data_IF_095815323589
#
_entry.id   IF_095815323589
#
_cell.length_a   1.000
_cell.length_b   1.000
_cell.length_c   1.000
_cell.angle_alpha   90.00
_cell.angle_beta   90.00
_cell.angle_gamma   90.00
#
_symmetry.space_group_name_H-M   'P 1'
#
loop_
_entity.id
_entity.type
_entity.pdbx_description
1 polymer ?
#
# COMPACT_ATOMS: atom_id res chain seq x y z
N UNK A 1 52.91 39.40 7.02
CA UNK A 1 52.49 37.52 6.45
C UNK A 1 51.22 37.92 6.65
N UNK A 2 50.54 37.77 5.36
CA UNK A 2 49.37 38.35 5.15
C UNK A 2 48.44 36.93 5.69
N UNK A 3 47.85 36.74 6.29
CA UNK A 3 47.05 35.47 6.43
C UNK A 3 45.19 35.88 5.53
N UNK A 4 45.21 36.70 4.86
CA UNK A 4 44.04 36.73 4.78
C UNK A 4 43.57 35.71 3.35
N UNK A 5 44.96 36.03 2.84
CA UNK A 5 44.62 34.58 1.69
C UNK A 5 44.40 33.28 1.94
N UNK A 6 44.75 32.92 3.19
CA UNK A 6 44.53 31.56 3.87
C UNK A 6 43.30 31.32 4.23
N UNK A 7 42.78 32.91 4.87
CA UNK A 7 41.24 32.48 5.48
C UNK A 7 40.38 32.41 4.17
N UNK A 8 40.60 33.31 3.35
CA UNK A 8 39.25 32.87 1.93
C UNK A 8 39.70 31.66 1.44
N UNK A 9 40.69 31.09 1.90
CA UNK A 9 40.65 29.43 0.59
C UNK A 9 39.89 28.51 1.52
N UNK A 10 40.02 28.66 3.20
CA UNK A 10 39.67 28.00 4.31
C UNK A 10 37.77 27.95 3.80
N UNK A 11 37.54 29.57 3.81
CA UNK A 11 35.88 29.89 3.52
C UNK A 11 35.82 29.37 2.48
N UNK A 12 36.07 29.19 1.21
CA UNK A 12 35.73 27.88 0.44
C UNK A 12 35.58 27.01 0.03
N UNK A 13 36.28 26.08 0.89
CA UNK A 13 36.85 24.96 1.43
C UNK A 13 36.03 24.76 2.36
N UNK A 14 34.98 25.30 3.46
CA UNK A 14 34.14 25.89 3.86
C UNK A 14 32.15 25.34 3.30
N UNK A 15 32.65 26.43 2.39
CA UNK A 15 31.26 26.39 1.47
C UNK A 15 30.79 25.11 0.85
N UNK A 16 32.38 25.12 -0.11
CA UNK A 16 31.49 23.47 -0.66
C UNK A 16 31.50 22.56 0.46
N UNK A 17 32.63 22.30 1.67
CA UNK A 17 32.04 21.23 2.22
C UNK A 17 30.43 20.99 3.24
N UNK A 18 29.98 22.38 3.21
CA UNK A 18 28.51 23.21 3.71
C UNK A 18 27.85 21.94 2.14
N UNK A 19 28.21 22.20 0.63
CA UNK A 19 27.38 21.67 0.16
C UNK A 19 27.35 20.30 -0.40
N UNK A 20 28.59 19.94 0.24
CA UNK A 20 28.77 18.34 0.03
C UNK A 20 27.52 17.32 1.06
N UNK A 21 28.01 18.11 2.84
CA UNK A 21 27.13 17.90 3.51
C UNK A 21 25.36 17.82 3.60
N UNK A 22 24.98 19.07 2.75
CA UNK A 22 23.88 19.33 2.25
C UNK A 22 23.12 17.96 1.43
N UNK A 23 23.91 17.96 0.41
CA UNK A 23 23.82 16.80 -0.78
C UNK A 23 23.77 15.50 0.00
N UNK A 24 24.72 14.92 0.88
CA UNK A 24 24.52 13.82 1.51
C UNK A 24 23.51 13.36 2.32
N UNK A 25 23.43 14.58 2.84
CA UNK A 25 21.98 14.71 4.13
C UNK A 25 20.79 14.18 3.15
N UNK A 26 20.40 15.22 2.02
CA UNK A 26 19.24 15.22 1.28
C UNK A 26 19.21 13.74 0.79
N UNK A 27 20.49 13.15 0.29
CA UNK A 27 20.40 11.51 -0.28
C UNK A 27 20.10 10.54 1.25
N UNK A 28 20.62 10.84 1.86
CA UNK A 28 20.63 9.83 3.21
C UNK A 28 19.26 9.95 3.64
N UNK A 29 18.70 11.20 3.68
CA UNK A 29 16.68 11.23 3.74
C UNK A 29 16.18 10.65 3.31
N UNK A 30 16.30 10.59 1.70
CA UNK A 30 16.10 10.25 0.37
C UNK A 30 15.60 8.49 0.67
N UNK A 31 17.03 8.03 1.01
CA UNK A 31 17.46 6.22 1.32
C UNK A 31 16.63 6.03 2.96
N UNK A 32 16.44 6.75 4.06
CA UNK A 32 16.22 6.65 4.55
C UNK A 32 14.66 6.64 5.14
N UNK A 33 13.61 7.14 4.26
CA UNK A 33 12.18 6.99 3.55
C UNK A 33 12.18 5.69 2.92
N UNK A 34 12.91 5.63 2.00
CA UNK A 34 12.97 4.36 1.05
C UNK A 34 13.10 2.75 1.75
N UNK A 35 14.11 2.72 3.02
CA UNK A 35 14.01 2.26 3.95
C UNK A 35 12.71 1.75 4.44
N UNK A 36 12.33 2.81 5.38
CA UNK A 36 11.28 2.74 6.35
C UNK A 36 10.00 2.25 5.21
N UNK A 37 9.60 2.90 4.38
CA UNK A 37 8.68 2.36 3.26
C UNK A 37 8.82 0.93 3.22
N UNK A 38 9.64 0.61 2.75
CA UNK A 38 9.70 -1.53 2.89
C UNK A 38 9.74 -2.23 3.70
N UNK A 39 10.53 -1.62 5.10
CA UNK A 39 10.37 -2.47 6.12
C UNK A 39 8.78 -2.76 6.22
N UNK A 40 8.25 -1.52 7.06
CA UNK A 40 6.98 -1.61 7.01
C UNK A 40 5.99 -2.76 5.75
N UNK A 41 6.19 -2.28 4.74
CA UNK A 41 5.66 -3.25 3.42
C UNK A 41 5.48 -4.67 3.78
N UNK A 42 7.08 -5.05 4.31
CA UNK A 42 7.54 -6.14 4.32
C UNK A 42 6.64 -6.78 5.34
N UNK A 43 6.37 -6.13 6.58
CA UNK A 43 5.91 -6.58 7.99
C UNK A 43 4.52 -6.48 6.99
N UNK A 44 3.86 -5.43 6.59
CA UNK A 44 2.36 -5.69 6.45
C UNK A 44 2.08 -6.84 5.51
N UNK A 45 3.19 -7.49 4.89
CA UNK A 45 3.18 -8.71 4.14
C UNK A 45 3.11 -9.76 4.63
N UNK A 46 3.88 -9.94 5.79
CA UNK A 46 3.77 -11.07 6.77
C UNK A 46 2.82 -11.14 7.71
N UNK A 47 2.47 -9.63 8.09
CA UNK A 47 0.79 -9.98 8.83
C UNK A 47 -0.14 -10.38 7.77
N UNK A 48 -0.07 -10.06 6.25
CA UNK A 48 -0.91 -10.78 5.56
C UNK A 48 -0.87 -12.38 5.08
N UNK A 49 0.12 -12.49 5.22
CA UNK A 49 0.52 -13.97 4.94
C UNK A 49 0.25 -14.69 6.24
N UNK A 50 0.06 -14.29 7.19
CA UNK A 50 -0.13 -15.14 8.52
C UNK A 50 -1.65 -15.31 8.56
N UNK A 51 -2.75 -14.25 8.32
CA UNK A 51 -4.22 -13.98 8.24
C UNK A 51 -4.97 -14.64 6.71
N UNK A 52 -4.29 -14.63 5.77
CA UNK A 52 -4.56 -15.11 4.78
C UNK A 52 -5.29 -16.30 4.75
N UNK A 53 -5.31 -17.10 5.75
CA UNK A 53 -6.28 -18.00 4.87
C UNK A 53 -8.04 -17.69 5.70
N UNK A 54 -8.15 -16.77 6.56
CA UNK A 54 -9.00 -16.27 7.13
C UNK A 54 -10.04 -15.37 6.02
N UNK A 55 -8.86 -14.13 5.56
CA UNK A 55 -9.30 -13.40 4.47
C UNK A 55 -9.48 -13.82 3.45
N UNK A 56 -8.95 -14.99 3.14
CA UNK A 56 -9.64 -15.78 1.74
C UNK A 56 -10.82 -16.51 2.20
N UNK A 57 -11.39 -17.23 3.35
CA UNK A 57 -12.34 -17.82 3.12
C UNK A 57 -13.66 -16.57 3.80
N UNK A 58 -13.32 -15.10 4.20
CA UNK A 58 -14.14 -14.62 4.14
C UNK A 58 -14.71 -14.13 2.69
N UNK A 59 -13.84 -13.80 1.77
CA UNK A 59 -13.77 -13.46 0.32
C UNK A 59 -14.30 -14.39 -0.33
N UNK A 60 -14.04 -15.59 0.23
CA UNK A 60 -14.97 -16.75 -0.70
C UNK A 60 -16.32 -17.17 0.11
N UNK A 61 -16.56 -16.55 1.14
CA UNK A 61 -18.00 -16.83 1.55
C UNK A 61 -18.94 -15.67 0.83
N UNK A 62 -17.89 -14.26 0.88
CA UNK A 62 -19.08 -13.69 0.03
C UNK A 62 -19.20 -13.47 -1.07
N UNK A 63 -18.26 -14.35 -1.99
CA UNK A 63 -18.67 -14.54 -3.76
C UNK A 63 -19.38 -16.18 -3.59
N UNK A 64 -19.54 -16.92 -2.41
CA UNK A 64 -20.94 -18.09 -2.55
C UNK A 64 -21.95 -17.49 -2.12
N UNK A 65 -22.04 -16.30 -1.55
CA UNK A 65 -22.99 -15.84 -0.46
C UNK A 65 -23.96 -15.25 -1.72
N UNK A 66 -23.16 -14.46 -2.92
CA UNK A 66 -23.75 -13.34 -3.85
C UNK A 66 -24.09 -14.51 -5.09
N UNK A 67 -23.26 -15.99 -5.00
CA UNK A 67 -24.02 -16.95 -6.19
C UNK A 67 -25.63 -17.58 -5.71
N UNK A 68 -25.53 -17.73 -4.31
CA UNK A 68 -26.73 -18.58 -3.61
C UNK A 68 -28.11 -17.41 -3.26
N UNK A 69 -28.20 -16.28 -3.03
CA UNK A 69 -28.88 -15.58 -2.90
C UNK A 69 -29.85 -14.93 -3.73
N UNK A 70 -30.84 -14.64 -3.94
CA UNK A 70 -31.62 -13.38 -4.72
C UNK A 70 -30.87 -12.11 -4.33
N UNK A 71 -29.74 -11.49 -5.23
CA UNK A 71 -29.59 -10.33 -5.12
C UNK A 71 -29.42 -9.60 -4.28
N UNK A 72 -31.03 -9.03 -4.03
CA UNK A 72 -31.81 -8.26 -2.93
C UNK A 72 -31.73 -8.18 -1.62
N UNK A 73 -31.20 -9.69 -1.31
CA UNK A 73 -31.00 -9.93 0.11
C UNK A 73 -29.48 -9.48 0.25
N UNK A 74 -28.78 -9.48 -0.62
CA UNK A 74 -27.24 -8.64 -0.24
C UNK A 74 -26.59 -7.69 0.87
N UNK A 75 -26.36 -7.88 1.51
CA UNK A 75 -25.52 -6.90 2.40
C UNK A 75 -24.56 -5.95 2.15
N UNK A 76 -24.90 -5.60 0.91
CA UNK A 76 -23.96 -4.63 0.27
C UNK A 76 -23.00 -3.64 1.07
N UNK A 77 -23.52 -3.48 2.34
CA UNK A 77 -22.40 -2.38 3.48
C UNK A 77 -21.66 -3.17 4.22
N UNK A 78 -22.54 -4.54 4.54
CA UNK A 78 -21.36 -5.42 4.99
C UNK A 78 -19.94 -5.81 3.96
N UNK A 79 -20.30 -6.43 2.80
CA UNK A 79 -19.29 -6.17 2.06
C UNK A 79 -18.38 -5.03 1.71
N UNK A 80 -18.99 -4.11 1.73
CA UNK A 80 -18.40 -2.96 1.45
C UNK A 80 -17.13 -2.29 3.05
N UNK A 81 -18.25 -2.77 4.16
CA UNK A 81 -17.09 -2.57 5.06
C UNK A 81 -15.76 -3.38 5.72
N UNK A 82 -15.80 -4.73 4.69
CA UNK A 82 -14.87 -5.74 5.08
C UNK A 82 -14.26 -5.35 3.84
N UNK A 83 -14.46 -4.69 2.85
CA UNK A 83 -13.57 -4.37 1.38
C UNK A 83 -12.85 -2.66 2.30
N UNK A 84 -13.14 -1.75 2.73
CA UNK A 84 -12.62 -0.88 3.79
C UNK A 84 -11.71 -1.56 4.80
N UNK A 85 -11.93 -2.07 6.02
CA UNK A 85 -11.14 -2.84 6.91
C UNK A 85 -9.75 -3.38 6.37
N UNK A 86 -10.22 -3.97 4.84
CA UNK A 86 -9.00 -4.64 3.95
C UNK A 86 -8.10 -4.08 3.71
N UNK A 87 -8.60 -2.86 2.92
CA UNK A 87 -7.51 -1.50 2.44
C UNK A 87 -6.69 -0.62 4.08
N UNK A 88 -7.69 -0.57 4.84
CA UNK A 88 -7.15 -0.04 6.00
C UNK A 88 -6.03 -1.06 6.82
N UNK A 89 -6.50 -2.08 6.98
CA UNK A 89 -5.27 -3.18 7.52
C UNK A 89 -4.44 -3.50 6.59
N UNK A 90 -4.10 -3.56 5.62
CA UNK A 90 -3.10 -4.00 4.75
C UNK A 90 -2.64 -3.04 3.48
N UNK A 91 -2.06 -1.96 3.90
CA UNK A 91 -1.79 -1.09 3.41
C UNK A 91 -0.95 -1.13 2.33
N UNK A 92 -0.43 -1.95 2.00
CA UNK A 92 0.04 -3.12 1.23
C UNK A 92 -0.20 -3.47 -0.12
N UNK A 93 -1.43 -4.01 0.37
CA UNK A 93 -2.74 -4.58 -0.42
C UNK A 93 -3.62 -3.43 -0.88
N UNK A 94 -3.74 -2.23 -0.52
CA UNK A 94 -4.02 -0.82 -0.78
C UNK A 94 -3.81 -0.54 -2.34
N UNK A 95 -1.82 -0.53 -1.87
CA UNK A 95 -1.31 0.28 -3.17
C UNK A 95 -0.96 -0.73 -4.26
N UNK A 96 -0.83 -2.29 -4.13
CA UNK A 96 -0.56 -3.02 -5.03
C UNK A 96 -2.32 -3.81 -6.13
N UNK A 97 -3.35 -3.60 -5.50
CA UNK A 97 -4.54 -3.71 -6.00
C UNK A 97 -5.14 -2.42 -5.74
N UNK A 98 -5.25 -1.00 -5.83
CA UNK A 98 -5.52 -0.09 -5.79
C UNK A 98 -6.99 0.18 -7.48
N UNK A 99 -6.35 -0.56 -8.33
CA UNK A 99 -7.21 -0.62 -9.07
C UNK A 99 -8.54 -1.69 -9.47
N UNK A 100 -8.46 -2.89 -8.47
CA UNK A 100 -9.57 -3.97 -8.10
C UNK A 100 -9.73 -3.40 -6.58
N UNK A 101 -9.56 -2.85 -6.16
CA UNK A 101 -10.73 -2.18 -4.96
C UNK A 101 -11.56 -0.73 -5.47
N UNK A 102 -11.09 -0.10 -6.26
CA UNK A 102 -11.56 1.06 -7.29
C UNK A 102 -12.51 0.03 -7.94
N UNK A 103 -12.33 -0.46 -8.53
CA UNK A 103 -13.37 -1.30 -9.31
C UNK A 103 -14.57 -2.03 -8.52
N UNK A 104 -14.23 -2.67 -7.56
CA UNK A 104 -15.29 -2.96 -6.65
C UNK A 104 -16.05 -1.96 -5.54
N UNK A 105 -15.57 -1.19 -5.59
CA UNK A 105 -16.49 -0.13 -5.02
C UNK A 105 -17.38 0.49 -6.31
N UNK A 106 -17.06 0.72 -7.28
CA UNK A 106 -17.83 1.45 -8.27
C UNK A 106 -18.85 0.06 -8.60
N UNK A 107 -18.57 -1.17 -8.68
CA UNK A 107 -19.44 -2.05 -9.21
C UNK A 107 -20.36 -2.34 -8.20
N UNK A 108 -19.80 -2.04 -6.79
CA UNK A 108 -20.78 -2.31 -5.59
C UNK A 108 -21.96 -1.35 -5.53
N UNK A 109 -21.19 0.46 -6.00
CA UNK A 109 -22.50 1.43 -6.14
C UNK A 109 -23.42 1.01 -7.33
N UNK A 110 -23.25 0.12 -8.37
CA UNK A 110 -23.92 -0.24 -9.68
C UNK A 110 -24.56 -1.20 -9.52
N UNK A 111 -24.67 -1.53 -8.21
CA UNK A 111 -25.22 -3.61 -8.03
C UNK A 111 -24.72 -4.62 -9.51
N UNK A 112 -23.43 -4.72 -9.51
CA UNK A 112 -23.04 -5.22 -10.83
C UNK A 112 -21.87 -6.18 -9.95
N UNK A 113 -22.93 -7.00 -9.45
CA UNK A 113 -22.39 -8.54 -8.55
C UNK A 113 -21.30 -9.48 -9.51
N UNK A 114 -21.20 -9.65 -10.90
CA UNK A 114 -20.80 -10.20 -11.66
C UNK A 114 -19.70 -9.55 -11.86
N UNK A 115 -18.99 -8.42 -11.96
CA UNK A 115 -17.68 -7.68 -12.07
C UNK A 115 -17.29 -7.39 -10.20
N UNK A 116 -18.59 -7.33 -9.36
CA UNK A 116 -18.10 -7.77 -7.77
C UNK A 116 -17.51 -9.07 -7.35
N UNK A 117 -17.48 -10.23 -7.96
CA UNK A 117 -17.49 -12.05 -7.90
C UNK A 117 -15.88 -11.71 -8.38
N UNK A 118 -15.88 -10.83 -9.31
CA UNK A 118 -14.80 -10.96 -10.88
C UNK A 118 -13.33 -10.50 -9.74
N UNK A 119 -13.69 -8.84 -9.04
CA UNK A 119 -12.86 -8.18 -8.29
C UNK A 119 -12.36 -9.32 -7.49
N UNK A 120 -13.13 -9.99 -6.11
CA UNK A 120 -13.44 -10.89 -5.27
C UNK A 120 -12.24 -12.02 -5.67
N UNK A 121 -12.75 -12.42 -6.88
CA UNK A 121 -11.94 -13.81 -7.46
C UNK A 121 -10.33 -13.42 -7.43
N UNK A 122 -10.65 -11.79 -8.23
CA UNK A 122 -8.42 -11.65 -8.57
C UNK A 122 -7.92 -11.02 -6.81
N UNK A 123 -8.89 -10.40 -5.96
CA UNK A 123 -8.04 -10.28 -4.93
C UNK A 123 -7.78 -11.77 -4.60
N UNK A 124 -8.27 -12.59 -3.83
CA UNK A 124 -8.35 -14.19 -3.68
C UNK A 124 -7.08 -14.38 -4.55
N UNK A 125 -6.95 -14.87 -5.42
CA UNK A 125 -5.79 -15.10 -6.78
C UNK A 125 -4.30 -14.62 -6.44
N UNK A 126 -4.29 -12.73 -5.90
CA UNK A 126 -2.90 -12.51 -5.46
C UNK A 126 -2.64 -12.57 -4.46
N UNK A 127 -3.95 -12.57 -3.12
CA UNK A 127 -3.16 -13.03 -1.49
C UNK A 127 -2.65 -14.56 -1.75
N UNK A 128 -3.22 -15.72 -2.62
CA UNK A 128 -2.50 -16.90 -2.41
C UNK A 128 -1.21 -16.59 -3.25
N UNK A 129 -0.82 -15.84 -4.15
CA UNK A 129 0.42 -15.69 -4.08
C UNK A 129 1.20 -15.25 -3.56
N UNK A 130 0.89 -14.50 -2.82
CA UNK A 130 2.09 -13.93 -1.66
C UNK A 130 2.29 -14.93 -0.49
#
# INVERSE_FOLDING_TARGET
MDWEPIFDILDKINAVTGLVSFIISGVTLFFSIRIKNNVENARDEQTLTFRKPKIIGDLQGYSIYIDKNNVELINKHALKSFLIELEETYPFLKRKKKKVFKSLYESLEKDDWYSIKRGISNLIAYIERI
#
